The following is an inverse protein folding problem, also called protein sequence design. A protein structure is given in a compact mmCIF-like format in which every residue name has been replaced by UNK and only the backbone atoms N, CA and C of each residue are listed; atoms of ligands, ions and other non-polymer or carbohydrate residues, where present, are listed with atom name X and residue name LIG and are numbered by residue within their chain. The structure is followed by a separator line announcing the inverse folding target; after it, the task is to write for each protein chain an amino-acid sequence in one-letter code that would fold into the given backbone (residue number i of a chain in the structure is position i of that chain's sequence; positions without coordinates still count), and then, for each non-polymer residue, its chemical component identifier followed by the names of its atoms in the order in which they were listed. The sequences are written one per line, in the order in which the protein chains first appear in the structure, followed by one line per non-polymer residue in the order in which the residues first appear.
data_IF_106048966882
#
_entry.id   IF_106048966882
#
_cell.length_a   1.000
_cell.length_b   1.000
_cell.length_c   1.000
_cell.angle_alpha   90.00
_cell.angle_beta   90.00
_cell.angle_gamma   90.00
#
_symmetry.space_group_name_H-M   'P 1'
#
loop_
_entity.id
_entity.type
_entity.pdbx_description
1 polymer ?
#
# COMPACT_ATOMS: atom_id res chain seq x y z
N UNK A 1 15.96 -7.98 -27.03
CA UNK A 1 16.45 -7.65 -25.27
C UNK A 1 17.15 -6.52 -25.12
N UNK A 2 18.05 -5.88 -25.85
CA UNK A 2 18.99 -5.20 -25.35
C UNK A 2 19.08 -4.28 -24.80
N UNK A 3 17.77 -3.68 -24.59
CA UNK A 3 17.64 -2.39 -23.60
C UNK A 3 17.25 -3.02 -22.23
N UNK A 4 16.50 -4.54 -22.43
CA UNK A 4 15.97 -4.76 -20.68
C UNK A 4 16.83 -5.72 -19.93
N UNK A 5 18.48 -5.73 -20.80
CA UNK A 5 19.69 -6.44 -19.82
C UNK A 5 19.90 -6.07 -18.84
N UNK A 6 19.87 -4.85 -18.66
CA UNK A 6 20.73 -4.03 -16.74
C UNK A 6 19.40 -4.26 -16.10
N UNK A 7 18.00 -4.43 -16.41
CA UNK A 7 17.04 -4.24 -15.23
C UNK A 7 16.81 -6.20 -15.29
N UNK A 8 17.15 -6.42 -15.76
CA UNK A 8 17.05 -8.31 -15.68
C UNK A 8 18.35 -8.96 -15.04
N UNK A 9 19.42 -8.12 -15.03
CA UNK A 9 20.54 -8.32 -14.61
C UNK A 9 20.41 -7.81 -12.87
N UNK A 10 20.11 -7.01 -12.57
CA UNK A 10 19.83 -6.40 -11.18
C UNK A 10 18.66 -7.37 -10.80
N UNK A 11 17.39 -7.54 -11.55
CA UNK A 11 16.03 -8.06 -10.84
C UNK A 11 16.38 -9.42 -10.40
N UNK A 12 17.64 -10.29 -11.61
CA UNK A 12 17.92 -11.73 -11.34
C UNK A 12 18.99 -11.54 -9.71
N UNK A 13 19.68 -10.86 -10.16
CA UNK A 13 20.70 -10.58 -8.49
C UNK A 13 20.18 -10.14 -7.51
N UNK A 14 19.30 -9.72 -6.99
CA UNK A 14 18.50 -8.85 -6.22
C UNK A 14 17.00 -9.24 -6.23
N UNK A 15 16.66 -9.47 -6.82
CA UNK A 15 15.26 -10.03 -6.69
C UNK A 15 15.01 -11.84 -6.77
N UNK A 16 15.47 -12.44 -7.99
CA UNK A 16 14.84 -13.76 -8.49
C UNK A 16 15.96 -14.30 -7.24
N UNK A 17 17.17 -15.05 -7.30
CA UNK A 17 18.26 -15.42 -7.17
C UNK A 17 18.13 -15.30 -5.03
N UNK A 18 18.21 -14.18 -4.53
CA UNK A 18 17.91 -14.09 -2.87
C UNK A 18 16.73 -14.59 -2.89
N UNK A 19 15.79 -14.36 -3.70
CA UNK A 19 13.79 -15.10 -3.58
C UNK A 19 14.35 -16.63 -3.21
N UNK A 20 14.86 -17.25 -4.47
CA UNK A 20 14.82 -18.71 -4.60
C UNK A 20 15.63 -19.15 -3.46
N UNK A 21 16.87 -18.27 -2.97
CA UNK A 21 18.02 -18.95 -2.06
C UNK A 21 17.22 -18.86 -0.88
N UNK A 22 16.04 -18.04 -0.18
CA UNK A 22 15.43 -18.31 1.06
C UNK A 22 15.05 -19.70 0.74
N UNK A 23 14.21 -20.47 -0.11
CA UNK A 23 13.75 -21.76 0.18
C UNK A 23 15.20 -22.71 -0.11
N UNK A 24 16.47 -22.50 -0.40
CA UNK A 24 17.18 -23.22 -0.31
C UNK A 24 17.74 -23.56 1.30
N UNK A 25 17.88 -22.81 1.86
CA UNK A 25 17.76 -22.07 2.83
C UNK A 25 17.20 -23.06 3.95
N UNK A 26 16.17 -22.76 3.83
CA UNK A 26 15.17 -23.67 4.66
C UNK A 26 15.11 -25.21 4.20
N UNK A 27 15.21 -25.59 3.37
CA UNK A 27 15.53 -27.10 2.41
C UNK A 27 16.87 -27.42 3.11
N UNK A 28 17.71 -26.98 3.51
CA UNK A 28 19.12 -27.48 3.71
C UNK A 28 18.85 -27.43 5.78
N UNK A 29 17.69 -26.94 6.29
CA UNK A 29 17.98 -27.35 7.63
C UNK A 29 16.12 -27.74 8.57
N UNK A 30 15.83 -28.74 7.76
CA UNK A 30 14.79 -29.21 7.49
C UNK A 30 14.42 -29.93 9.33
N UNK A 31 15.62 -30.02 9.79
CA UNK A 31 15.33 -30.25 11.13
C UNK A 31 14.59 -29.21 12.31
N UNK A 32 15.02 -27.61 11.65
CA UNK A 32 14.54 -26.74 12.63
C UNK A 32 13.60 -26.15 11.92
N UNK A 33 12.55 -26.29 10.93
CA UNK A 33 11.10 -26.62 10.77
C UNK A 33 10.20 -27.00 11.86
N UNK A 34 10.42 -28.13 11.99
CA UNK A 34 9.66 -28.86 13.40
C UNK A 34 9.62 -28.31 14.72
N UNK A 35 10.50 -27.27 14.88
CA UNK A 35 10.91 -26.00 16.32
C UNK A 35 10.43 -24.94 16.70
N UNK A 36 10.30 -24.24 15.37
CA UNK A 36 9.71 -23.08 14.88
C UNK A 36 8.25 -23.36 15.28
N UNK A 37 7.68 -24.63 14.51
CA UNK A 37 6.21 -24.82 14.96
C UNK A 37 6.10 -25.25 16.56
N UNK A 38 6.87 -25.88 16.97
CA UNK A 38 6.66 -26.07 18.55
C UNK A 38 6.74 -24.57 19.31
N UNK A 39 7.74 -23.85 19.55
CA UNK A 39 7.67 -22.19 20.19
C UNK A 39 7.04 -21.55 19.94
N UNK A 40 6.41 -20.97 18.56
CA UNK A 40 5.94 -19.77 18.21
C UNK A 40 4.21 -20.78 17.67
N UNK A 41 2.78 -20.23 17.80
CA UNK A 41 1.69 -20.08 17.19
C UNK A 41 1.48 -19.87 16.10
N UNK A 42 2.29 -20.72 14.93
CA UNK A 42 1.70 -20.55 13.66
C UNK A 42 0.99 -20.04 13.12
N UNK A 43 -0.01 -21.18 13.10
CA UNK A 43 -1.39 -21.31 12.81
C UNK A 43 -1.91 -19.88 13.17
N UNK A 44 -1.61 -19.21 14.37
CA UNK A 44 -2.35 -17.89 14.67
C UNK A 44 -1.36 -16.70 13.83
N UNK A 45 -0.46 -16.70 13.83
CA UNK A 45 0.57 -15.68 12.76
C UNK A 45 -0.24 -15.74 11.34
N UNK A 46 -0.56 -17.36 10.88
CA UNK A 46 -0.69 -16.82 10.15
C UNK A 46 -2.04 -16.08 9.72
N UNK A 47 -3.11 -16.56 10.69
CA UNK A 47 -4.06 -15.93 10.77
C UNK A 47 -4.13 -14.64 10.76
N UNK A 48 -3.47 -14.08 11.54
CA UNK A 48 -3.29 -13.12 11.82
C UNK A 48 -2.85 -12.21 10.52
N UNK A 49 -1.40 -12.64 9.88
CA UNK A 49 -1.32 -12.07 9.03
C UNK A 49 -2.26 -12.23 7.77
N UNK A 50 -3.44 -12.73 7.69
CA UNK A 50 -4.24 -13.50 6.07
C UNK A 50 -5.68 -12.45 6.70
N UNK A 51 -5.99 -12.32 8.03
CA UNK A 51 -7.07 -11.74 8.55
C UNK A 51 -6.87 -9.87 8.47
N UNK A 52 -5.36 -9.26 9.14
CA UNK A 52 -5.17 -8.48 8.68
C UNK A 52 -4.69 -7.75 7.49
N UNK A 53 -4.19 -8.41 6.45
CA UNK A 53 -4.28 -8.05 5.50
C UNK A 53 -5.66 -8.31 4.45
N UNK A 54 -6.53 -8.78 4.64
CA UNK A 54 -7.71 -9.18 3.86
C UNK A 54 -9.13 -8.35 4.27
N UNK A 55 -8.72 -7.81 5.34
CA UNK A 55 -9.91 -7.45 6.15
C UNK A 55 -9.69 -5.40 5.45
N UNK A 56 -8.34 -5.23 5.84
CA UNK A 56 -7.65 -4.12 5.54
C UNK A 56 -7.89 -3.84 4.04
N UNK A 57 -7.46 -4.93 3.03
CA UNK A 57 -7.80 -4.42 1.54
C UNK A 57 -9.19 -4.41 1.27
N UNK A 58 -9.92 -4.90 1.79
CA UNK A 58 -11.77 -5.21 1.59
C UNK A 58 -11.99 -3.80 2.39
N UNK A 59 -11.78 -3.15 3.11
CA UNK A 59 -12.57 -1.81 4.22
C UNK A 59 -11.81 -0.67 3.46
N UNK A 60 -10.37 -1.17 3.15
CA UNK A 60 -9.98 0.20 1.86
C UNK A 60 -10.68 0.26 0.85
N UNK A 61 -10.84 -0.72 0.33
CA UNK A 61 -11.08 -0.81 -1.18
C UNK A 61 -12.98 -0.28 -1.16
N UNK A 62 -13.78 -1.12 -0.38
CA UNK A 62 -14.87 -0.31 -0.17
C UNK A 62 -14.97 0.90 0.19
N UNK A 63 -14.35 1.32 1.24
CA UNK A 63 -14.70 2.75 1.53
C UNK A 63 -13.95 3.77 0.49
N UNK A 64 -12.95 3.55 -0.50
CA UNK A 64 -12.02 4.05 -1.43
C UNK A 64 -13.09 4.48 -2.66
N UNK A 65 -14.29 2.77 -2.40
CA UNK A 65 -15.20 3.04 -3.90
C UNK A 65 -16.06 4.01 -3.55
N UNK A 66 -16.62 4.07 -2.51
CA UNK A 66 -18.23 4.81 -1.82
C UNK A 66 -17.11 6.14 -2.03
N UNK A 67 -16.01 6.67 -1.70
CA UNK A 67 -16.12 7.96 -1.69
C UNK A 67 -15.35 8.37 -3.13
N UNK A 68 -15.20 7.70 -4.00
CA UNK A 68 -15.03 7.41 -5.85
C UNK A 68 -16.68 7.95 -6.48
N UNK A 69 -16.95 7.29 -5.59
CA UNK A 69 -18.57 7.54 -6.12
C UNK A 69 -19.12 9.03 -5.66
N UNK A 70 -18.97 9.16 -4.31
CA UNK A 70 -19.90 10.25 -3.46
C UNK A 70 -18.91 11.47 -4.62
N UNK A 71 -17.39 11.62 -4.81
CA UNK A 71 -17.03 12.50 -5.64
C UNK A 71 -17.59 12.70 -7.00
N UNK A 72 -17.95 11.58 -7.48
CA UNK A 72 -18.62 11.39 -9.10
C UNK A 72 -19.76 12.17 -9.14
N UNK A 73 -20.92 12.00 -7.62
CA UNK A 73 -21.98 12.17 -7.70
C UNK A 73 -22.15 13.98 -7.13
N UNK A 74 -21.24 14.65 -6.95
CA UNK A 74 -20.78 15.99 -6.57
C UNK A 74 -21.45 16.92 -7.42
N UNK A 75 -21.78 18.20 -7.28
CA UNK A 75 -21.53 19.38 -8.29
C UNK A 75 -21.01 20.40 -8.58
N UNK A 76 -19.98 20.61 -6.71
CA UNK A 76 -18.98 21.55 -6.81
C UNK A 76 -18.57 20.82 -5.81
N UNK A 77 -17.09 21.52 -5.75
CA UNK A 77 -16.37 21.11 -4.27
C UNK A 77 -15.28 19.66 -4.89
N UNK A 78 -15.72 18.59 -5.89
CA UNK A 78 -15.10 17.57 -6.42
C UNK A 78 -13.44 17.71 -6.08
N UNK A 79 -12.81 18.38 -6.43
CA UNK A 79 -11.44 18.90 -6.25
C UNK A 79 -10.85 19.01 -4.70
N UNK A 80 -11.52 19.67 -3.95
CA UNK A 80 -10.89 19.79 -2.58
C UNK A 80 -11.69 18.43 -2.21
N UNK A 81 -12.54 17.79 -2.26
CA UNK A 81 -12.93 16.46 -1.92
C UNK A 81 -12.07 15.56 -1.97
N UNK A 82 -11.36 15.42 -3.12
CA UNK A 82 -10.62 14.57 -4.23
C UNK A 82 -9.15 14.25 -3.09
N UNK A 83 -8.89 16.31 -2.81
CA UNK A 83 -7.62 16.33 -2.09
C UNK A 83 -7.90 15.88 -0.65
N UNK A 84 -8.56 16.33 0.38
CA UNK A 84 -8.99 15.57 1.25
C UNK A 84 -8.83 14.29 1.39
N UNK A 85 -9.11 13.67 0.72
CA UNK A 85 -9.47 12.12 0.23
C UNK A 85 -7.84 11.63 -0.05
N UNK A 86 -7.41 12.08 -0.16
CA UNK A 86 -5.64 11.94 -0.61
C UNK A 86 -5.14 12.17 0.51
N UNK A 87 -4.99 13.27 1.56
CA UNK A 87 -4.53 13.80 2.68
C UNK A 87 -3.50 12.38 3.38
N UNK A 88 -4.41 11.04 3.88
CA UNK A 88 -3.44 10.36 4.54
C UNK A 88 -2.61 9.85 3.77
N UNK A 89 -2.51 9.75 2.69
CA UNK A 89 -1.69 8.97 1.15
C UNK A 89 0.03 9.77 1.59
N UNK A 90 -0.47 11.03 1.75
CA UNK A 90 0.94 11.74 1.92
C UNK A 90 1.49 11.66 3.44
N UNK A 91 1.46 11.17 4.39
CA UNK A 91 1.85 11.08 5.43
C UNK A 91 2.63 9.19 5.55
N UNK A 92 3.86 9.37 6.03
CA UNK A 92 4.68 8.17 5.94
C UNK A 92 3.96 7.19 7.13
N UNK A 93 4.22 6.22 7.05
CA UNK A 93 4.00 4.75 7.77
C UNK A 93 3.87 4.68 9.14
N UNK A 94 5.18 5.13 9.38
CA UNK A 94 5.74 5.63 11.08
C UNK A 94 4.99 6.52 11.64
N UNK A 95 5.07 7.51 10.80
CA UNK A 95 4.25 8.72 11.59
C UNK A 95 3.15 8.39 11.43
N UNK A 96 2.04 7.58 10.50
CA UNK A 96 0.91 7.38 11.02
C UNK A 96 0.40 6.64 11.76
N UNK A 97 1.58 5.60 11.87
CA UNK A 97 0.95 4.85 13.02
C UNK A 97 1.31 5.42 14.49
N UNK A 98 2.56 6.24 14.73
CA UNK A 98 2.88 7.80 16.15
C UNK A 98 1.72 7.84 15.86
N UNK A 99 1.18 9.08 15.14
CA UNK A 99 -0.22 9.76 15.38
C UNK A 99 -1.48 8.81 16.24
N UNK A 100 -1.81 7.47 15.20
CA UNK A 100 -2.70 6.72 15.83
C UNK A 100 -2.52 6.03 16.96
N UNK A 101 -1.55 5.57 17.39
CA UNK A 101 -1.15 5.35 19.34
C UNK A 101 -1.57 6.58 20.26
N UNK A 102 -1.09 7.85 19.50
CA UNK A 102 -1.54 8.57 20.54
C UNK A 102 -3.25 8.93 20.35
N UNK A 103 -3.63 9.02 19.14
CA UNK A 103 -5.25 9.01 19.02
C UNK A 103 -5.87 7.81 19.72
N UNK A 104 -5.68 6.43 19.67
CA UNK A 104 -6.22 5.36 20.76
C UNK A 104 -5.78 5.80 22.26
N UNK A 105 -4.81 6.40 22.03
CA UNK A 105 -4.55 6.41 23.79
C UNK A 105 -5.64 6.17 24.87
N UNK A 106 -6.05 5.45 25.29
CA UNK A 106 -7.71 4.99 26.46
C UNK A 106 -8.19 6.39 26.56
N UNK A 107 -8.65 6.71 27.62
CA UNK A 107 -9.48 7.96 27.88
C UNK A 107 -8.94 9.35 27.05
N UNK A 108 -7.33 9.48 26.68
CA UNK A 108 -6.93 10.62 26.49
C UNK A 108 -7.09 11.30 25.00
N UNK A 109 -7.29 10.03 24.37
CA UNK A 109 -6.78 10.13 23.10
C UNK A 109 -8.14 10.77 22.23
N UNK A 110 -8.39 11.23 20.90
CA UNK A 110 -9.32 11.96 20.66
C UNK A 110 -10.19 10.97 19.60
N UNK A 111 -9.83 9.75 19.30
CA UNK A 111 -10.87 8.53 18.55
C UNK A 111 -11.35 7.86 19.54
N UNK A 112 -10.43 7.58 20.68
CA UNK A 112 -11.32 6.82 21.74
C UNK A 112 -12.49 7.81 22.36
N UNK A 113 -12.18 8.74 23.30
CA UNK A 113 -13.24 9.71 23.49
C UNK A 113 -14.73 10.03 23.05
N UNK A 114 -14.38 10.41 21.46
CA UNK A 114 -15.24 10.13 20.25
C UNK A 114 -16.30 8.86 20.30
N UNK A 115 -15.66 8.37 20.34
CA UNK A 115 -16.07 6.76 20.69
C UNK A 115 -16.45 6.50 21.73
N UNK A 116 -16.44 6.72 22.53
CA UNK A 116 -16.61 6.11 24.33
C UNK A 116 -16.42 5.36 24.75
N UNK A 117 -15.00 5.28 24.33
CA UNK A 117 -14.07 3.53 24.27
C UNK A 117 -13.08 4.07 25.60
N UNK A 118 -13.50 3.79 26.86
CA UNK A 118 -12.89 4.05 28.12
C UNK A 118 -11.22 3.50 28.11
N UNK A 119 -11.21 2.22 27.26
CA UNK A 119 -10.06 1.39 26.59
C UNK A 119 -8.86 1.62 26.12
N UNK A 120 -7.42 1.61 25.81
CA UNK A 120 -6.91 1.36 25.30
C UNK A 120 -6.93 0.42 24.25
N UNK A 121 -7.31 0.65 23.03
CA UNK A 121 -7.92 -1.06 21.76
C UNK A 121 -6.77 -1.82 21.48
N UNK A 122 -5.28 -1.03 21.38
CA UNK A 122 -4.02 -2.16 20.96
C UNK A 122 -3.81 -2.78 22.37
N UNK A 123 -4.00 -2.76 23.49
CA UNK A 123 -3.90 -3.34 24.57
C UNK A 123 -4.48 -4.98 24.95
N UNK A 124 -5.54 -5.35 24.54
CA UNK A 124 -6.22 -6.06 24.36
C UNK A 124 -6.28 -7.29 23.38
N UNK A 125 -6.33 -8.30 23.45
CA UNK A 125 -5.99 -9.75 22.32
C UNK A 125 -7.11 -9.72 21.44
N UNK A 126 -8.50 -9.09 21.68
CA UNK A 126 -10.16 -9.45 20.80
C UNK A 126 -9.68 -8.36 19.72
N UNK A 127 -9.21 -7.13 20.04
CA UNK A 127 -9.41 -5.91 19.74
C UNK A 127 -8.10 -5.24 19.11
N UNK A 128 -6.71 -5.59 20.20
CA UNK A 128 -5.76 -5.14 19.18
C UNK A 128 -5.60 -5.41 17.73
N UNK A 129 -5.87 -6.60 16.95
CA UNK A 129 -5.77 -6.94 15.35
C UNK A 129 -6.83 -6.20 14.28
N UNK A 130 -8.02 -5.56 15.05
CA UNK A 130 -9.04 -4.89 14.76
C UNK A 130 -8.77 -3.00 14.69
N UNK A 131 -7.87 -2.54 15.69
CA UNK A 131 -7.53 -1.60 15.51
C UNK A 131 -5.94 -1.84 14.93
N UNK A 132 -5.03 -2.25 14.58
CA UNK A 132 -4.29 -1.88 13.72
C UNK A 132 -5.22 -2.24 12.03
N UNK A 133 -6.30 -3.03 11.62
CA UNK A 133 -6.49 -2.85 10.39
C UNK A 133 -7.22 -1.33 10.29
N UNK A 134 -7.85 -1.04 11.26
CA UNK A 134 -8.48 0.26 11.29
C UNK A 134 -7.27 1.32 11.15
N UNK A 135 -6.31 1.13 11.61
CA UNK A 135 -5.42 2.47 11.11
C UNK A 135 -4.48 2.46 9.81
N UNK A 136 -4.36 0.42 9.47
CA UNK A 136 -3.95 0.25 8.21
C UNK A 136 -4.75 0.75 6.88
N UNK A 137 -6.15 0.58 7.33
CA UNK A 137 -6.92 1.24 6.42
C UNK A 137 -7.40 2.85 6.12
N UNK A 138 -6.76 3.54 7.34
CA UNK A 138 -7.07 4.96 6.96
C UNK A 138 -5.55 5.30 6.26
N UNK A 139 -4.64 5.03 5.98
CA UNK A 139 -3.42 4.61 4.88
C UNK A 139 -3.89 4.08 4.01
N UNK A 140 -4.76 3.48 3.61
CA UNK A 140 -4.57 2.51 2.36
C UNK A 140 -5.80 3.27 1.40
N UNK A 141 -7.04 3.71 2.25
CA UNK A 141 -8.37 4.14 1.25
C UNK A 141 -7.68 5.14 0.59
N UNK A 142 -7.50 6.12 0.49
CA UNK A 142 -6.56 7.14 -1.23
C UNK A 142 -6.27 6.28 -1.86
N UNK A 143 -5.35 5.34 -2.34
CA UNK A 143 -5.26 4.24 -3.27
C UNK A 143 -6.35 3.88 -4.07
N UNK A 144 -7.02 3.18 -3.10
CA UNK A 144 -8.12 2.45 -3.45
C UNK A 144 -9.28 3.57 -4.41
N UNK A 145 -9.39 4.86 -3.63
CA UNK A 145 -10.06 5.53 -3.95
C UNK A 145 -9.45 6.16 -5.43
N UNK A 146 -8.17 6.42 -5.84
CA UNK A 146 -7.63 6.68 -6.78
C UNK A 146 -8.04 5.99 -8.14
N UNK A 147 -7.87 4.62 -7.83
CA UNK A 147 -7.85 3.54 -8.76
C UNK A 147 -9.42 3.30 -9.48
N UNK A 148 -10.70 3.30 -7.88
CA UNK A 148 -11.66 3.75 -8.45
C UNK A 148 -11.93 4.41 -9.00
N UNK A 149 -11.90 5.97 -8.80
CA UNK A 149 -12.24 7.19 -9.44
C UNK A 149 -12.15 7.63 -10.86
N UNK A 150 -10.45 7.20 -11.10
CA UNK A 150 -10.12 7.09 -12.74
C UNK A 150 -10.88 5.55 -13.27
N UNK A 151 -11.84 4.58 -12.54
CA UNK A 151 -12.18 3.43 -13.56
C UNK A 151 -13.77 4.04 -13.75
N UNK A 152 -14.22 4.91 -12.80
CA UNK A 152 -15.59 5.64 -13.02
C UNK A 152 -15.27 6.73 -14.29
N UNK A 153 -14.44 7.75 -13.66
CA UNK A 153 -14.01 8.66 -15.02
C UNK A 153 -14.15 8.16 -16.28
N UNK A 154 -13.66 6.75 -16.85
CA UNK A 154 -13.30 6.60 -17.80
C UNK A 154 -14.45 6.08 -18.49
N UNK A 155 -15.63 6.17 -18.17
CA UNK A 155 -16.84 5.23 -18.27
C UNK A 155 -17.37 6.70 -19.16
N UNK A 156 -18.15 6.67 -20.51
CA UNK A 156 -18.85 7.70 -21.13
C UNK A 156 -19.45 8.17 -20.76
N UNK A 157 -19.46 9.41 -20.50
CA UNK A 157 -20.72 10.87 -19.89
C UNK A 157 -21.72 10.47 -20.31
N UNK A 158 -21.90 10.10 -21.91
CA UNK A 158 -23.21 9.42 -22.66
C UNK A 158 -24.27 8.66 -21.78
N UNK A 159 -23.37 7.59 -21.00
CA UNK A 159 -24.05 6.31 -20.31
C UNK A 159 -24.60 7.13 -18.99
N UNK A 160 -24.35 8.16 -18.47
CA UNK A 160 -25.03 9.31 -17.39
C UNK A 160 -26.19 9.83 -18.09
N UNK A 161 -25.67 10.50 -19.08
CA UNK A 161 -27.00 10.96 -19.43
C UNK A 161 -28.31 10.58 -20.07
N UNK A 162 -28.12 9.35 -20.98
CA UNK A 162 -29.02 8.49 -20.89
C UNK A 162 -30.15 7.93 -20.12
N UNK A 163 -29.09 7.38 -19.01
CA UNK A 163 -30.00 7.35 -17.71
C UNK A 163 -30.84 8.06 -17.10
N UNK A 164 -30.42 9.31 -17.02
CA UNK A 164 -30.78 10.36 -16.68
C UNK A 164 -32.07 10.89 -17.66
N UNK A 165 -31.93 10.96 -18.73
CA UNK A 165 -33.45 10.79 -20.01
C UNK A 165 -34.26 10.02 -19.53
N UNK A 166 -33.66 8.74 -19.47
CA UNK A 166 -34.91 7.21 -18.94
C UNK A 166 -34.99 7.69 -17.70
N UNK A 167 -35.38 8.62 -16.98
CA UNK A 167 -35.92 8.70 -15.47
C UNK A 167 -34.83 7.80 -14.43
N UNK A 168 -34.07 7.01 -14.57
CA UNK A 168 -33.43 6.33 -13.79
C UNK A 168 -32.22 7.05 -12.42
N UNK A 169 -33.41 6.76 -11.53
CA UNK A 169 -32.64 7.46 -10.12
C UNK A 169 -30.80 7.33 -10.09
N UNK A 170 -30.10 7.79 -9.82
CA UNK A 170 -28.57 7.91 -9.35
C UNK A 170 -28.23 6.62 -8.53
N UNK A 171 -28.66 6.56 -7.22
CA UNK A 171 -28.80 5.26 -6.83
C UNK A 171 -28.68 3.84 -7.41
N UNK A 172 -29.60 3.99 -8.75
CA UNK A 172 -30.09 2.43 -9.49
C UNK A 172 -28.84 2.94 -10.50
N UNK A 173 -28.76 4.34 -11.46
CA UNK A 173 -27.41 4.10 -12.00
C UNK A 173 -26.28 4.03 -11.96
N UNK A 174 -25.77 3.96 -10.47
CA UNK A 174 -24.48 4.01 -9.51
C UNK A 174 -24.04 1.90 -9.44
N UNK A 175 -26.23 1.45 -8.80
CA UNK A 175 -25.77 0.18 -8.43
C UNK A 175 -26.05 -0.89 -9.55
N UNK A 176 -26.92 -0.33 -11.06
CA UNK A 176 -26.73 -1.60 -11.64
C UNK A 176 -26.06 -1.08 -13.14
N UNK A 177 -25.27 0.29 -13.03
CA UNK A 177 -24.76 0.38 -14.33
C UNK A 177 -23.35 1.11 -13.88
N UNK A 178 -22.75 1.51 -12.95
CA UNK A 178 -21.84 1.99 -12.45
C UNK A 178 -20.15 0.71 -11.99
N UNK A 179 -21.11 0.63 -10.87
CA UNK A 179 -20.35 -0.69 -10.03
C UNK A 179 -20.00 -1.96 -11.02
N UNK A 180 -20.90 -2.67 -11.76
CA UNK A 180 -20.66 -3.20 -12.52
C UNK A 180 -19.82 -3.58 -13.64
N UNK A 181 -19.71 -2.16 -14.13
CA UNK A 181 -18.73 -1.96 -15.33
C UNK A 181 -18.01 -1.14 -15.01
N UNK A 182 -17.15 -1.22 -13.36
CA UNK A 182 -16.12 -0.57 -12.64
C UNK A 182 -15.44 -1.77 -12.11
N UNK A 183 -16.57 -2.83 -12.10
CA UNK A 183 -15.59 -4.28 -10.97
C UNK A 183 -14.41 -4.55 -11.14
N UNK A 184 -14.09 -4.79 -12.87
CA UNK A 184 -12.72 -4.90 -12.50
C UNK A 184 -11.49 -4.30 -11.81
N UNK A 185 -11.95 -3.02 -11.83
CA UNK A 185 -10.60 -2.34 -10.94
C UNK A 185 -11.23 -1.83 -9.49
N UNK A 186 -12.45 -2.25 -8.82
CA UNK A 186 -12.64 -3.08 -7.45
C UNK A 186 -11.69 -4.09 -7.50
N UNK A 187 -12.02 -5.01 -8.08
CA UNK A 187 -10.89 -6.31 -8.00
C UNK A 187 -9.74 -5.89 -7.98
N UNK A 188 -9.46 -5.33 -8.81
CA UNK A 188 -7.54 -4.85 -8.70
C UNK A 188 -7.34 -4.24 -7.41
N UNK A 189 -8.27 -3.14 -6.90
CA UNK A 189 -7.83 -2.02 -6.04
C UNK A 189 -7.93 -3.58 -5.04
N UNK A 190 -8.74 -4.32 -4.46
CA UNK A 190 -9.11 -4.85 -3.60
C UNK A 190 -7.24 -5.86 -3.35
N UNK A 191 -7.14 -6.18 -4.45
CA UNK A 191 -5.90 -7.20 -4.68
C UNK A 191 -4.57 -6.71 -4.24
N UNK A 192 -4.27 -5.24 -4.95
CA UNK A 192 -3.13 -4.51 -5.07
C UNK A 192 -3.33 -4.22 -3.21
N UNK A 193 -4.26 -3.94 -2.53
CA UNK A 193 -4.08 -3.87 -1.16
C UNK A 193 -3.70 -4.66 -0.03
N UNK A 194 -4.39 -5.73 -0.34
CA UNK A 194 -4.36 -7.41 -0.07
C UNK A 194 -2.68 -7.28 -0.20
N UNK A 195 -2.15 -7.53 -1.45
CA UNK A 195 -0.58 -7.96 -1.39
C UNK A 195 0.49 -6.87 -1.11
N UNK A 196 -0.06 -5.32 -0.83
CA UNK A 196 0.22 -4.31 -0.04
C UNK A 196 1.06 -4.71 1.88
N UNK A 197 -1.11 -4.97 1.88
CA UNK A 197 -0.89 -4.98 3.65
C UNK A 197 -0.43 -6.41 3.89
N UNK A 198 0.23 -7.36 3.09
CA UNK A 198 0.07 -8.89 3.50
C UNK A 198 1.62 -8.82 3.57
N UNK A 199 2.43 -7.88 2.67
CA UNK A 199 3.82 -7.53 3.59
C UNK A 199 4.23 -6.65 4.40
N UNK A 200 3.32 -5.81 4.79
CA UNK A 200 3.00 -4.43 6.22
C UNK A 200 3.66 -5.03 7.13
N UNK A 201 5.28 -4.52 7.61
CA UNK A 201 5.71 -4.91 8.49
C UNK A 201 5.91 -3.95 9.86
N UNK A 202 5.80 -2.53 8.99
CA UNK A 202 5.99 -1.21 10.28
C UNK A 202 5.19 -1.28 11.04
N UNK A 203 3.82 -1.57 10.79
CA UNK A 203 2.29 -1.06 11.57
C UNK A 203 2.60 -1.86 12.90
N UNK A 204 2.49 -3.31 12.27
CA UNK A 204 2.53 -4.19 13.57
C UNK A 204 3.83 -4.09 14.60
N UNK A 205 4.85 -3.71 14.03
CA UNK A 205 6.27 -3.78 14.37
C UNK A 205 5.87 -2.40 15.53
N UNK A 206 5.60 -1.19 15.25
CA UNK A 206 6.12 0.18 15.47
C UNK A 206 4.49 -0.04 16.65
N UNK A 207 3.43 -0.02 16.36
CA UNK A 207 2.06 -0.61 16.95
C UNK A 207 1.89 -1.09 18.34
N UNK A 208 2.13 -2.49 18.41
CA UNK A 208 2.65 -3.54 19.20
C UNK A 208 3.57 -4.59 19.52
N UNK A 209 4.77 -4.40 18.65
CA UNK A 209 5.24 -5.82 18.83
C UNK A 209 4.76 -7.08 18.44
N UNK A 210 3.52 -7.18 18.20
CA UNK A 210 3.16 -8.09 17.63
C UNK A 210 2.19 -8.72 18.66
N UNK A 211 2.07 -7.65 20.22
CA UNK A 211 1.41 -8.06 21.26
C UNK A 211 -0.28 -7.41 21.18
N UNK A 212 -0.82 -8.07 22.58
CA UNK A 212 -0.43 -8.82 23.56
C UNK A 212 -0.86 -10.25 23.32
N UNK A 213 0.40 -10.44 24.10
CA UNK A 213 0.95 -11.46 23.55
C UNK A 213 1.62 -12.15 22.13
N UNK A 214 0.63 -13.20 21.18
CA UNK A 214 0.60 -13.25 19.56
C UNK A 214 -0.44 -12.60 18.79
N UNK A 215 -0.90 -11.80 19.47
CA UNK A 215 -2.39 -11.41 19.02
C UNK A 215 -2.52 -10.66 17.53
N UNK A 216 -1.30 -9.85 17.59
CA UNK A 216 -0.96 -9.08 16.10
C UNK A 216 0.27 -9.70 15.32
N UNK A 217 0.92 -10.28 15.56
CA UNK A 217 2.45 -10.81 14.96
C UNK A 217 1.75 -11.40 14.05
N UNK A 218 2.75 -10.76 12.45
CA UNK A 218 2.11 -11.22 11.27
C UNK A 218 3.64 -11.64 10.79
N UNK A 219 3.39 -12.42 9.64
CA UNK A 219 4.77 -13.21 9.56
C UNK A 219 5.79 -12.11 8.90
N UNK A 220 5.32 -11.24 8.42
CA UNK A 220 6.40 -10.17 8.17
C UNK A 220 7.06 -10.05 9.45
N UNK A 221 6.09 -9.65 10.09
CA UNK A 221 7.22 -9.24 11.64
C UNK A 221 7.59 -10.61 12.77
N UNK A 222 7.02 -11.92 12.35
CA UNK A 222 8.13 -12.52 13.00
C UNK A 222 9.13 -13.31 12.17
N UNK A 223 9.05 -12.89 10.90
CA UNK A 223 10.17 -13.21 10.02
C UNK A 223 11.79 -12.14 10.93
N UNK A 224 11.19 -10.87 11.49
CA UNK A 224 12.37 -9.56 11.90
C UNK A 224 12.37 -10.67 13.07
N UNK A 225 11.75 -11.01 13.96
CA UNK A 225 11.34 -11.27 15.60
C UNK A 225 12.57 -12.29 15.17
N UNK A 226 12.54 -13.54 14.65
CA UNK A 226 13.34 -14.69 14.88
C UNK A 226 14.88 -14.66 14.00
N UNK A 227 15.00 -13.90 13.42
CA UNK A 227 16.19 -13.53 12.57
C UNK A 227 17.26 -12.31 13.58
N UNK A 228 16.46 -11.15 14.16
CA UNK A 228 17.08 -9.78 14.24
C UNK A 228 17.20 -9.82 16.15
N UNK A 229 15.91 -10.48 16.68
CA UNK A 229 16.02 -10.33 17.56
C UNK A 229 16.23 -11.87 18.88
N UNK A 230 15.76 -12.75 17.97
CA UNK A 230 15.82 -14.07 18.73
C UNK A 230 17.69 -14.56 18.15
N UNK A 231 17.89 -14.35 17.15
CA UNK A 231 19.18 -14.48 16.44
C UNK A 231 19.05 -16.15 15.75
N UNK A 232 17.66 -16.58 15.70
CA UNK A 232 17.13 -17.36 14.95
C UNK A 232 16.62 -17.36 13.52
N UNK A 233 17.90 -17.21 12.56
CA UNK A 233 18.22 -17.01 10.98
C UNK A 233 17.20 -18.33 10.06
N UNK A 234 17.46 -19.29 10.63
CA UNK A 234 16.43 -20.44 9.95
C UNK A 234 15.43 -20.33 10.84
N UNK A 235 14.95 -20.26 11.75
CA UNK A 235 13.46 -19.87 12.01
C UNK A 235 12.86 -18.67 10.54
N UNK A 236 13.70 -17.77 10.86
CA UNK A 236 13.12 -16.88 9.80
C UNK A 236 13.38 -16.70 8.40
N UNK A 237 13.90 -17.88 8.34
CA UNK A 237 13.83 -18.71 6.37
C UNK A 237 12.54 -19.20 6.63
N UNK A 238 12.08 -19.75 7.27
CA UNK A 238 11.04 -20.83 7.44
C UNK A 238 9.93 -19.68 7.36
N UNK A 239 9.41 -18.86 7.70
CA UNK A 239 8.53 -17.52 8.22
C UNK A 239 8.65 -16.65 6.66
N UNK A 240 10.18 -16.19 6.32
CA UNK A 240 9.78 -15.65 4.60
C UNK A 240 9.82 -16.56 3.59
N UNK A 241 9.87 -18.15 3.35
CA UNK A 241 9.38 -19.01 2.45
C UNK A 241 8.16 -19.05 2.59
N UNK A 242 7.16 -19.29 3.86
CA UNK A 242 5.82 -19.40 4.46
C UNK A 242 5.18 -18.39 3.68
N UNK A 243 5.28 -17.17 3.50
CA UNK A 243 5.26 -15.70 3.22
C UNK A 243 5.26 -15.57 1.55
N UNK A 244 5.98 -15.97 1.53
CA UNK A 244 6.54 -16.02 -0.20
C UNK A 244 5.70 -16.72 -0.65
N UNK A 245 5.30 -17.96 -0.51
CA UNK A 245 4.29 -18.79 -0.80
C UNK A 245 2.84 -18.15 -1.15
N UNK A 246 2.48 -18.33 0.17
CA UNK A 246 1.01 -17.17 0.23
C UNK A 246 0.62 -16.19 -0.45
N UNK A 247 2.05 -15.34 -0.57
CA UNK A 247 2.15 -13.74 -1.51
C UNK A 247 1.96 -14.61 -3.01
N UNK A 248 2.26 -16.11 -3.41
CA UNK A 248 1.94 -16.21 -4.45
C UNK A 248 0.44 -16.16 -5.05
N UNK A 249 0.00 -16.58 -4.29
CA UNK A 249 -1.30 -16.53 -4.74
C UNK A 249 -2.27 -15.38 -4.88
N UNK A 250 -1.78 -14.37 -4.18
CA UNK A 250 -2.83 -13.10 -4.89
C UNK A 250 -2.24 -12.36 -6.15
N UNK A 251 -0.61 -12.62 -5.81
CA UNK A 251 0.36 -12.27 -6.73
C UNK A 251 -0.39 -12.80 -8.57
N UNK A 252 -0.73 -14.07 -8.32
CA UNK A 252 -1.43 -14.65 -9.84
C UNK A 252 -2.61 -14.08 -10.07
N UNK A 253 -3.41 -13.76 -9.22
CA UNK A 253 -4.53 -13.16 -9.11
C UNK A 253 -4.81 -11.77 -9.80
N UNK A 254 -3.74 -11.25 -9.24
CA UNK A 254 -3.15 -9.96 -10.26
C UNK A 254 -3.24 -9.75 -10.82
N UNK A 255 -1.99 -11.24 -11.77
CA UNK A 255 -2.23 -11.39 -13.16
C UNK A 255 -3.09 -11.56 -13.82
N UNK A 256 -3.85 -12.29 -13.69
CA UNK A 256 -5.25 -12.94 -14.46
C UNK A 256 -5.59 -11.48 -14.23
N UNK A 257 -6.19 -10.72 -13.55
CA UNK A 257 -7.26 -9.52 -13.47
C UNK A 257 -6.53 -8.27 -14.51
N UNK A 258 -5.39 -8.65 -14.38
CA UNK A 258 -4.92 -7.53 -15.57
C UNK A 258 -4.80 -7.94 -16.78
N UNK A 259 -5.17 -9.15 -17.31
CA UNK A 259 -4.62 -9.93 -18.54
C UNK A 259 -6.28 -10.04 -18.99
N UNK A 260 -7.34 -9.91 -17.88
CA UNK A 260 -8.04 -9.92 -18.38
C UNK A 260 -9.77 -8.90 -18.80
N UNK A 261 -10.21 -8.98 -20.41
CA UNK A 261 -11.17 -7.84 -21.07
C UNK A 261 -12.25 -7.48 -20.29
N UNK A 262 -13.02 -8.47 -19.38
CA UNK A 262 -13.80 -8.40 -18.98
C UNK A 262 -14.13 -7.61 -17.48
N UNK A 263 -14.43 -6.46 -17.91
CA UNK A 263 -15.14 -5.59 -17.06
C UNK A 263 -16.22 -5.58 -16.21
N UNK A 264 -17.04 -6.60 -16.40
CA UNK A 264 -18.31 -6.49 -15.26
C UNK A 264 -17.92 -8.34 -14.49
N UNK A 265 -17.42 -8.14 -13.60
CA UNK A 265 -16.87 -8.66 -12.47
C UNK A 265 -18.17 -8.42 -10.99
N UNK A 266 -18.11 -7.49 -10.74
CA UNK A 266 -19.12 -7.59 -9.61
C UNK A 266 -20.62 -7.74 -10.26
N UNK A 267 -21.60 -8.18 -9.55
CA UNK A 267 -23.09 -8.26 -9.30
C UNK A 267 -23.13 -7.11 -9.30
N UNK A 268 -24.88 -6.51 -10.12
CA UNK A 268 -25.62 -5.71 -10.00
C UNK A 268 -26.52 -5.92 -8.96
N UNK A 269 -26.89 -5.22 -7.80
CA UNK A 269 -27.71 -4.92 -7.01
C UNK A 269 -29.21 -3.70 -6.98
N UNK A 270 -30.44 -3.92 -6.45
CA UNK A 270 -31.39 -3.42 -6.88
C UNK A 270 -30.87 -2.48 -5.41
N UNK A 271 -30.72 -1.06 -5.74
CA UNK A 271 -31.04 0.11 -4.48
C UNK A 271 -31.57 1.20 -6.01
N UNK A 272 -32.72 1.45 -5.10
CA UNK A 272 -33.85 2.14 -5.75
C UNK A 272 -34.20 3.62 -4.43
N UNK A 273 -33.70 4.92 -4.46
CA UNK A 273 -34.05 5.75 -3.93
C UNK A 273 -33.86 7.02 -4.23
N UNK A 274 -34.99 7.92 -4.01
CA UNK A 274 -35.43 9.23 -4.75
C UNK A 274 -33.71 10.07 -4.97
N UNK A 275 -33.73 11.01 -5.74
CA UNK A 275 -31.91 12.07 -5.67
C UNK A 275 -31.52 12.56 -5.01
N UNK A 276 -32.56 13.22 -4.29
CA UNK A 276 -32.45 14.02 -2.87
C UNK A 276 -31.93 13.30 -1.64
N UNK A 277 -32.70 12.00 -1.51
CA UNK A 277 -32.38 11.56 -0.21
C UNK A 277 -30.87 10.83 -0.70
N UNK A 278 -30.69 10.30 -1.44
CA UNK A 278 -29.47 9.60 -1.99
C UNK A 278 -28.27 10.51 -1.72
N UNK A 279 -28.35 11.65 -2.44
CA UNK A 279 -27.56 13.30 -2.22
C UNK A 279 -27.00 13.29 -1.14
N UNK A 280 -28.42 13.62 -0.28
CA UNK A 280 -28.13 14.01 1.24
C UNK A 280 -27.43 13.13 2.32
N UNK A 281 -27.77 11.84 1.95
CA UNK A 281 -26.84 10.58 2.74
C UNK A 281 -25.37 10.34 2.06
N UNK A 282 -25.11 10.38 0.53
CA UNK A 282 -23.85 10.42 0.23
C UNK A 282 -22.73 11.93 0.72
N UNK A 283 -23.49 12.72 1.25
CA UNK A 283 -22.58 14.09 1.35
C UNK A 283 -22.92 13.54 2.89
N UNK A 284 -23.78 13.01 4.27
CA UNK A 284 -23.36 13.12 4.97
C UNK A 284 -22.42 11.90 5.59
N UNK A 285 -22.33 10.89 4.88
CA UNK A 285 -21.42 10.00 5.02
C UNK A 285 -19.78 10.75 4.64
N UNK A 286 -19.93 11.17 4.17
CA UNK A 286 -18.59 11.73 3.04
C UNK A 286 -18.03 12.85 3.93
N UNK A 287 -18.73 13.67 4.17
CA UNK A 287 -18.00 14.34 5.33
C UNK A 287 -18.15 13.54 6.65
N UNK A 288 -18.44 12.68 7.09
CA UNK A 288 -18.08 11.99 8.11
C UNK A 288 -16.67 11.20 7.69
N UNK A 289 -16.70 10.13 7.24
CA UNK A 289 -15.48 9.57 6.06
C UNK A 289 -14.21 10.67 6.41
N UNK A 290 -14.38 11.64 5.67
CA UNK A 290 -13.06 12.76 5.53
C UNK A 290 -13.30 13.22 6.72
N UNK A 291 -13.98 14.00 7.51
CA UNK A 291 -13.59 14.31 8.74
C UNK A 291 -12.16 12.57 9.90
N UNK A 292 -13.03 11.51 9.77
CA UNK A 292 -11.72 10.65 10.30
C UNK A 292 -10.73 10.13 9.54
N UNK A 293 -10.86 10.60 8.47
CA UNK A 293 -9.41 10.64 7.13
C UNK A 293 -8.47 12.04 7.96
N UNK A 294 -9.15 13.33 7.41
CA UNK A 294 -8.20 14.77 7.72
C UNK A 294 -7.86 14.51 9.48
N UNK A 295 -9.13 14.49 10.32
CA UNK A 295 -8.59 14.55 11.26
C UNK A 295 -7.22 14.16 12.10
N UNK A 296 -7.00 12.71 12.26
CA UNK A 296 -5.09 12.44 12.18
C UNK A 296 -4.15 13.53 11.98
N UNK A 297 -4.22 13.95 10.77
CA UNK A 297 -3.42 14.98 9.77
C UNK A 297 -3.80 16.05 10.98
N UNK A 298 -4.80 16.55 11.56
CA UNK A 298 -5.11 18.12 11.83
C UNK A 298 -4.33 17.68 13.50
N UNK A 299 -4.82 16.20 14.25
CA UNK A 299 -3.91 16.25 15.35
C UNK A 299 -2.55 16.10 15.25
N UNK A 300 -1.99 15.77 13.82
CA UNK A 300 -0.39 15.25 14.14
C UNK A 300 -0.10 17.14 14.20
N UNK A 301 -0.56 18.22 13.31
CA UNK A 301 -0.04 19.46 13.65
C UNK A 301 -0.86 19.94 14.62
N UNK A 302 -1.55 19.46 15.88
CA UNK A 302 -2.17 19.99 17.07
C UNK A 302 -0.52 19.59 17.98
N UNK A 303 -0.57 18.21 18.04
CA UNK A 303 0.78 18.05 18.74
C UNK A 303 2.05 17.90 18.23
N UNK A 304 2.33 18.85 17.00
CA UNK A 304 3.59 19.41 16.66
C UNK A 304 4.37 20.91 17.10
N UNK A 305 3.26 21.33 17.40
CA UNK A 305 2.64 22.91 18.33
C UNK A 305 2.12 23.32 19.47
N UNK A 306 2.26 22.39 20.24
CA UNK A 306 1.49 22.30 21.59
C UNK A 306 2.41 21.26 22.47
N UNK A 307 2.20 21.89 23.99
CA UNK A 307 2.83 21.02 24.98
C UNK A 307 2.71 19.34 24.69
N UNK A 308 3.51 18.54 25.60
CA UNK A 308 3.12 17.31 25.15
C UNK A 308 2.26 17.03 26.56
N UNK A 309 2.12 17.18 27.66
CA UNK A 309 0.99 17.43 28.32
C UNK A 309 -0.58 17.20 27.87
N UNK A 310 -0.41 18.10 27.29
CA UNK A 310 -1.98 18.56 26.73
C UNK A 310 -2.63 17.20 25.70
N UNK A 311 -1.66 16.37 25.14
CA UNK A 311 -2.08 15.55 24.91
C UNK A 311 -2.47 14.15 25.56
N UNK A 312 -2.44 14.38 27.15
CA UNK A 312 -3.06 13.31 28.11
C UNK A 312 -3.79 14.40 28.53
N UNK A 313 -4.78 15.15 28.18
CA UNK A 313 -5.76 15.36 29.29
C UNK A 313 -7.01 15.00 28.88
N UNK A 314 -7.98 15.32 30.36
CA UNK A 314 -9.31 14.76 29.79
C UNK A 314 -10.14 15.67 30.54
N UNK A 315 -11.52 16.13 29.35
CA UNK A 315 -11.41 15.57 28.10
C UNK A 315 -10.56 16.04 26.79
N UNK A 316 -10.03 15.49 26.30
CA UNK A 316 -9.01 15.66 25.05
C UNK A 316 -8.83 17.05 24.91
N UNK A 317 -8.11 18.04 24.52
CA UNK A 317 -8.13 19.70 23.90
C UNK A 317 -8.39 19.45 22.21
N UNK A 318 -9.29 19.36 21.79
CA UNK A 318 -9.27 19.04 20.25
C UNK A 318 -9.19 20.68 18.80
N UNK A 319 -9.25 21.37 20.43
CA UNK A 319 -8.89 23.06 19.36
C UNK A 319 -7.75 23.47 19.83
N UNK A 320 -7.10 24.23 19.07
CA UNK A 320 -5.65 24.84 19.17
C UNK A 320 -5.56 25.71 20.55
N UNK A 321 -5.16 25.00 21.16
CA UNK A 321 -4.12 26.05 23.01
C UNK A 321 -2.95 25.76 23.22
N UNK A 322 -2.57 27.07 23.47
CA UNK A 322 -0.69 27.78 23.65
C UNK A 322 -0.02 26.87 22.55
N UNK A 323 -0.66 27.15 21.70
CA UNK A 323 0.13 27.27 20.15
C UNK A 323 2.01 27.94 20.51
N UNK A 324 2.88 26.93 19.93
CA UNK A 324 4.08 27.51 20.33
C UNK A 324 5.09 26.54 18.67
N UNK A 325 5.96 27.55 18.29
CA UNK A 325 6.53 26.75 17.23
C UNK A 325 8.19 26.34 17.68
N UNK A 326 8.61 26.27 19.46
CA UNK A 326 9.74 25.53 20.05
C UNK A 326 9.94 24.02 19.75
N UNK A 327 8.71 23.63 19.84
CA UNK A 327 8.92 22.13 19.88
C UNK A 327 9.13 21.63 18.36
N UNK A 328 8.09 22.37 17.21
CA UNK A 328 8.44 22.09 15.99
C UNK A 328 10.46 22.34 15.65
N UNK A 329 10.60 23.51 16.12
CA UNK A 329 11.78 23.84 15.27
C UNK A 329 13.29 22.95 16.09
N UNK A 330 12.69 22.37 17.16
CA UNK A 330 13.42 21.80 18.08
C UNK A 330 13.66 20.10 17.08
N UNK A 331 12.59 19.92 16.81
CA UNK A 331 12.51 18.48 16.20
C UNK A 331 13.29 18.70 14.97
N UNK A 332 12.51 19.91 14.08
CA UNK A 332 13.10 19.98 12.69
C UNK A 332 14.92 19.79 12.90
N UNK A 333 15.29 20.76 13.58
CA UNK A 333 16.79 20.72 13.88
C UNK A 333 17.41 19.34 14.09
N UNK A 334 16.73 18.83 15.01
CA UNK A 334 17.29 17.26 15.69
C UNK A 334 17.43 16.36 14.31
N UNK A 335 16.16 16.46 13.76
CA UNK A 335 16.22 15.32 12.34
C UNK A 335 16.34 15.57 11.56
N UNK A 336 17.26 16.84 11.37
CA UNK A 336 18.19 16.99 9.68
C UNK A 336 18.76 16.19 9.02
N UNK A 337 19.94 14.81 10.21
CA UNK A 337 20.60 13.82 10.00
C UNK A 337 20.25 12.94 8.55
N UNK A 338 18.57 12.40 9.79
CA UNK A 338 17.58 11.63 9.07
C UNK A 338 17.26 12.22 7.83
N UNK A 339 16.50 13.44 7.56
CA UNK A 339 16.02 13.99 6.23
C UNK A 339 17.14 14.32 5.10
N UNK A 340 18.80 14.30 5.59
CA UNK A 340 19.82 13.97 4.52
C UNK A 340 19.71 12.34 3.93
N UNK A 341 19.82 11.48 4.94
CA UNK A 341 19.87 9.86 4.64
C UNK A 341 18.62 10.15 3.98
N UNK A 342 17.55 10.43 3.91
CA UNK A 342 15.42 9.83 3.24
C UNK A 342 16.04 10.30 1.76
N UNK A 343 16.68 12.12 1.89
CA UNK A 343 16.51 12.26 0.31
C UNK A 343 17.58 12.32 -0.32
N UNK A 344 18.84 11.59 0.56
CA UNK A 344 20.19 10.81 -0.53
C UNK A 344 19.43 9.37 -1.03
N UNK A 345 19.46 9.04 -0.18
CA UNK A 345 18.61 7.34 -0.70
C UNK A 345 17.56 7.26 -2.05
N UNK A 346 16.42 8.19 -1.43
CA UNK A 346 15.43 8.38 -1.99
C UNK A 346 15.50 8.85 -3.23
N UNK A 347 16.48 9.44 -4.00
CA UNK A 347 16.86 10.28 -5.07
C UNK A 347 17.56 9.26 -5.67
N UNK A 348 18.73 9.14 -5.21
CA UNK A 348 19.54 8.00 -6.03
C UNK A 348 18.93 6.91 -6.30
N UNK A 349 18.30 6.22 -5.48
CA UNK A 349 17.24 4.69 -5.95
C UNK A 349 16.24 4.77 -6.93
N UNK A 350 15.67 6.16 -6.61
CA UNK A 350 14.77 6.73 -7.77
C UNK A 350 14.95 6.85 -9.54
N UNK A 351 16.45 7.39 -9.19
CA UNK A 351 17.10 7.53 -10.47
C UNK A 351 17.41 6.06 -11.34
N UNK A 352 18.21 5.21 -10.27
CA UNK A 352 18.41 3.74 -10.51
C UNK A 352 17.04 3.14 -10.76
N UNK A 353 16.16 3.27 -10.31
CA UNK A 353 14.48 2.89 -10.44
C UNK A 353 14.35 3.29 -12.21
N UNK A 354 14.42 4.48 -12.38
CA UNK A 354 14.10 4.97 -13.90
C UNK A 354 14.83 4.57 -15.16
N UNK A 355 16.15 4.48 -14.59
CA UNK A 355 17.81 3.63 -15.50
C UNK A 355 17.02 2.55 -16.01
N UNK A 356 16.97 1.58 -15.12
CA UNK A 356 16.33 0.46 -15.21
C UNK A 356 15.23 -0.50 -15.59
N UNK A 357 13.95 0.94 -15.13
CA UNK A 357 12.17 0.38 -16.07
C UNK A 357 12.26 1.06 -16.83
N UNK A 358 12.74 2.20 -17.12
CA UNK A 358 12.10 2.68 -18.46
C UNK A 358 12.42 2.05 -20.06
N UNK A 359 13.69 1.88 -20.21
CA UNK A 359 14.92 0.95 -21.40
C UNK A 359 13.61 -0.56 -21.30
N UNK A 360 13.88 -0.72 -20.48
CA UNK A 360 12.71 -2.37 -20.08
C UNK A 360 11.30 -2.35 -20.89
N UNK A 361 10.84 -1.20 -20.37
CA UNK A 361 9.10 -1.24 -20.28
C UNK A 361 9.29 -0.83 -21.66
N UNK A 362 10.05 0.39 -22.03
CA UNK A 362 9.54 0.80 -23.85
C UNK A 362 10.04 -0.76 -24.63
N UNK A 363 11.30 -1.73 -24.31
CA UNK A 363 11.36 -2.89 -25.55
C UNK A 363 10.13 -3.96 -25.11
N UNK A 364 9.41 -3.95 -23.89
CA UNK A 364 8.50 -4.87 -23.66
C UNK A 364 7.18 -4.42 -24.08
N UNK A 365 6.73 -3.59 -24.55
CA UNK A 365 6.04 -2.54 -24.97
C UNK A 365 6.00 -2.38 -26.55
N UNK A 366 7.06 -2.72 -26.85
CA UNK A 366 7.63 -3.28 -28.38
C UNK A 366 7.22 -5.06 -28.39
N UNK A 367 6.48 -5.87 -27.91
CA UNK A 367 6.59 -6.91 -28.06
C UNK A 367 7.42 -7.74 -28.04
N UNK A 368 8.89 -7.64 -27.54
CA UNK A 368 10.02 -8.22 -27.40
C UNK A 368 9.76 -8.55 -25.47
N UNK A 369 10.01 -9.60 -24.80
CA UNK A 369 10.43 -9.80 -23.77
C UNK A 369 9.19 -9.78 -22.85
N UNK A 370 7.69 -10.78 -23.25
CA UNK A 370 6.72 -10.43 -23.03
C UNK A 370 6.62 -10.93 -21.70
N UNK A 371 7.62 -11.89 -21.21
CA UNK A 371 7.33 -12.36 -19.63
C UNK A 371 8.29 -11.66 -18.66
N UNK A 372 8.89 -10.61 -19.27
CA UNK A 372 9.26 -9.25 -18.12
C UNK A 372 8.25 -8.82 -17.66
N UNK A 373 7.60 -8.16 -17.96
CA UNK A 373 6.08 -8.15 -17.14
C UNK A 373 5.45 -8.60 -16.59
N UNK A 374 5.03 -10.20 -16.55
CA UNK A 374 4.58 -10.79 -15.74
C UNK A 374 5.67 -11.52 -14.66
N UNK A 375 6.61 -11.60 -14.55
CA UNK A 375 7.59 -11.53 -13.57
C UNK A 375 8.22 -10.22 -13.11
N UNK A 376 7.79 -9.01 -13.56
CA UNK A 376 8.13 -7.57 -12.75
C UNK A 376 6.75 -7.73 -11.70
N UNK A 377 5.65 -8.12 -12.05
CA UNK A 377 4.39 -8.09 -11.38
C UNK A 377 4.40 -9.28 -10.42
N UNK A 378 4.89 -10.01 -10.67
CA UNK A 378 4.89 -10.98 -9.68
C UNK A 378 5.75 -10.67 -8.69
N UNK A 379 7.27 -10.56 -8.89
CA UNK A 379 8.35 -9.83 -7.99
C UNK A 379 7.83 -8.72 -6.82
N UNK A 380 7.07 -7.84 -7.56
CA UNK A 380 6.64 -6.81 -6.74
C UNK A 380 5.66 -7.03 -6.08
N UNK A 381 5.00 -8.14 -6.15
CA UNK A 381 4.26 -8.49 -5.20
C UNK A 381 4.14 -9.25 -4.29
N UNK A 382 5.61 -9.84 -4.32
CA UNK A 382 6.22 -10.42 -2.90
C UNK A 382 6.46 -9.80 -1.96
N UNK A 383 6.31 -9.97 -0.44
CA UNK A 383 6.61 -8.97 0.76
C UNK A 383 7.81 -8.96 0.42
N UNK A 384 8.26 -7.55 1.08
CA UNK A 384 9.99 -7.76 1.42
C UNK A 384 10.76 -8.50 2.38
N UNK A 385 10.26 -8.91 3.49
CA UNK A 385 10.39 -9.83 4.35
C UNK A 385 10.69 -11.14 3.85
N UNK A 386 10.39 -11.50 2.33
CA UNK A 386 10.64 -12.72 1.95
C UNK A 386 11.93 -12.98 1.74
N UNK A 387 12.48 -11.62 1.36
CA UNK A 387 14.16 -11.82 0.32
C UNK A 387 14.75 -10.90 1.46
N UNK A 388 14.65 -11.20 3.03
CA UNK A 388 15.41 -9.71 4.01
C UNK A 388 16.87 -11.15 4.04
N UNK A 389 16.50 -12.18 4.41
CA UNK A 389 17.44 -13.05 4.70
C UNK A 389 18.76 -13.03 3.47
N UNK A 390 18.51 -13.25 2.48
CA UNK A 390 19.54 -13.75 1.41
C UNK A 390 20.17 -12.34 1.18
N UNK A 391 19.67 -11.41 1.01
CA UNK A 391 20.04 -10.12 1.20
C UNK A 391 20.71 -9.66 2.05
N UNK A 392 20.59 -9.20 3.25
CA UNK A 392 21.10 -9.61 4.40
C UNK A 392 22.72 -10.30 4.55
N UNK A 393 22.46 -11.55 4.28
CA UNK A 393 23.58 -12.18 3.92
C UNK A 393 24.77 -11.72 2.89
N UNK A 394 24.04 -11.33 1.91
CA UNK A 394 24.79 -10.36 0.42
C UNK A 394 25.47 -9.36 1.21
N UNK A 395 24.99 -8.47 1.93
CA UNK A 395 25.36 -7.57 2.06
C UNK A 395 26.47 -7.30 3.37
N UNK A 396 26.27 -8.27 4.25
CA UNK A 396 27.37 -8.78 5.08
C UNK A 396 28.45 -9.01 4.41
N UNK A 397 28.56 -10.57 3.09
CA UNK A 397 29.65 -10.72 3.23
C UNK A 397 30.58 -9.79 2.09
N UNK A 398 29.77 -8.33 1.62
CA UNK A 398 30.54 -7.54 0.55
C UNK A 398 30.75 -6.08 1.72
N UNK A 399 30.54 -6.19 3.05
CA UNK A 399 31.11 -4.99 3.58
C UNK A 399 29.78 -3.90 3.56
N UNK A 400 28.89 -3.83 2.90
CA UNK A 400 28.23 -2.99 2.96
C UNK A 400 26.73 -2.97 4.14
N UNK A 401 27.19 -3.81 4.57
CA UNK A 401 25.94 -3.37 6.16
C UNK A 401 26.09 -1.77 6.66
N UNK A 402 25.27 -1.45 7.30
CA UNK A 402 24.97 0.70 7.89
C UNK A 402 25.64 1.32 6.79
N UNK A 403 25.50 0.78 5.52
CA UNK A 403 25.79 1.97 4.55
C UNK A 403 24.72 2.37 3.74
N UNK A 404 24.36 3.70 3.16
CA UNK A 404 23.70 4.07 2.42
C UNK A 404 23.17 2.72 0.97
N UNK A 405 24.32 2.50 0.08
CA UNK A 405 24.68 1.46 -0.62
C UNK A 405 23.55 0.48 -0.36
N UNK A 406 23.83 -0.21 0.26
CA UNK A 406 22.57 -1.58 1.13
C UNK A 406 21.18 -1.22 1.12
N UNK A 407 20.76 0.21 1.21
CA UNK A 407 19.47 1.03 1.24
C UNK A 407 19.24 0.92 -0.47
N UNK A 408 20.60 1.60 -1.39
CA UNK A 408 20.21 2.41 -2.34
C UNK A 408 20.01 1.00 -3.24
N UNK A 409 20.41 0.22 -2.82
CA UNK A 409 20.25 -1.31 -3.75
C UNK A 409 19.43 -1.92 -3.71
N UNK A 410 19.20 -2.65 -2.20
CA UNK A 410 18.20 -3.18 -1.73
C UNK A 410 16.51 -2.44 -2.75
N UNK A 411 16.08 -1.18 -2.56
CA UNK A 411 15.32 -0.72 -3.19
C UNK A 411 14.33 -0.75 -4.24
N UNK A 412 14.87 -1.12 -5.65
CA UNK A 412 14.95 -0.85 -6.85
C UNK A 412 14.13 -2.23 -6.92
N UNK A 413 13.98 -3.30 -6.54
CA UNK A 413 13.83 -4.94 -6.71
C UNK A 413 11.75 -4.53 -6.70
N UNK A 414 11.58 -3.33 -5.82
CA UNK A 414 10.20 -2.93 -5.76
C UNK A 414 9.60 -1.80 -6.66
N UNK A 415 10.34 -0.81 -6.55
CA UNK A 415 10.12 0.19 -7.39
C UNK A 415 10.53 0.01 -8.73
N UNK A 416 11.43 -0.64 -9.17
CA UNK A 416 11.76 -1.04 -10.83
C UNK A 416 10.91 -2.16 -11.57
N UNK A 417 10.54 -3.14 -10.89
CA UNK A 417 9.77 -3.61 -10.97
C UNK A 417 8.13 -3.21 -10.59
N UNK A 418 8.16 -2.36 -10.33
CA UNK A 418 6.54 -1.45 -10.16
C UNK A 418 6.80 -0.82 -11.56
N UNK A 419 7.71 0.35 -11.46
CA UNK A 419 8.01 1.21 -12.71
C UNK A 419 8.18 0.64 -14.00
N UNK A 420 8.57 -0.47 -14.43
CA UNK A 420 8.15 -1.29 -15.98
C UNK A 420 6.45 -1.80 -16.31
N UNK A 421 5.85 -1.93 -14.98
CA UNK A 421 5.03 -1.91 -15.25
C UNK A 421 4.00 -0.60 -15.81
N UNK A 422 4.48 0.24 -14.77
CA UNK A 422 3.30 1.93 -15.26
C UNK A 422 4.09 2.20 -16.19
N UNK A 423 5.18 1.77 -16.67
CA UNK A 423 5.58 2.89 -17.67
C UNK A 423 5.72 1.92 -19.32
N UNK A 424 5.09 0.26 -18.92
CA UNK A 424 4.53 -0.30 -19.94
C UNK A 424 3.49 0.47 -20.55
N UNK A 425 2.65 0.57 -19.36
CA UNK A 425 1.06 1.02 -19.91
C UNK A 425 1.22 2.18 -20.65
N UNK A 426 2.24 2.64 -20.30
CA UNK A 426 2.19 4.52 -21.16
C UNK A 426 2.57 4.33 -22.13
N UNK A 427 3.77 3.46 -22.74
CA UNK A 427 4.49 3.25 -23.82
C UNK A 427 3.75 2.61 -24.46
N UNK A 428 2.49 1.60 -24.43
CA UNK A 428 1.56 1.00 -25.50
C UNK A 428 0.45 1.83 -26.00
N UNK A 429 0.15 3.20 -25.06
CA UNK A 429 -0.86 3.95 -25.59
C UNK A 429 -0.10 5.39 -26.28
N UNK A 430 1.29 4.98 -26.79
CA UNK A 430 2.17 5.80 -27.52
C UNK A 430 2.21 5.90 -28.92
N UNK A 431 1.54 6.65 -30.11
CA UNK A 431 1.53 6.69 -30.79
C UNK A 431 2.51 5.80 -32.15
N UNK A 432 2.10 4.91 -32.41
CA UNK A 432 3.19 4.36 -34.00
C UNK A 432 3.87 5.62 -34.74
N UNK A 433 3.48 6.46 -34.74
CA UNK A 433 3.72 7.37 -36.08
C UNK A 433 5.21 7.59 -35.44
N UNK A 434 5.49 8.12 -33.99
CA UNK A 434 6.62 8.99 -33.88
C UNK A 434 7.72 7.42 -34.11
N UNK A 435 7.36 5.96 -34.29
CA UNK A 435 8.27 5.08 -34.07
C UNK A 435 8.66 5.29 -36.08
N UNK A 436 7.36 5.22 -36.84
CA UNK A 436 7.40 5.35 -38.29
C UNK A 436 8.19 6.51 -38.62
N UNK A 437 8.00 7.75 -37.84
CA UNK A 437 8.82 9.15 -38.13
C UNK A 437 10.18 8.69 -38.19
N UNK A 438 10.71 8.39 -36.86
CA UNK A 438 12.01 8.03 -36.52
C UNK A 438 12.54 6.85 -37.28
N UNK A 439 12.16 5.96 -37.71
CA UNK A 439 12.13 4.87 -39.40
C UNK A 439 12.74 6.01 -40.54
N UNK A 440 11.78 6.70 -40.79
CA UNK A 440 11.80 7.29 -41.85
C UNK A 440 12.96 8.55 -41.41
N UNK A 441 13.13 9.01 -40.39
CA UNK A 441 14.70 9.76 -40.36
C UNK A 441 15.73 9.25 -40.16
N UNK A 442 15.78 7.82 -40.76
CA UNK A 442 16.95 7.35 -40.02
C UNK A 442 17.55 7.00 -38.22
N UNK A 443 16.81 7.55 -37.53
CA UNK A 443 16.65 8.02 -35.97
C UNK A 443 17.36 7.18 -35.21
N UNK A 444 16.93 6.02 -35.55
CA UNK A 444 17.03 4.01 -34.85
C UNK A 444 18.59 4.30 -34.67
N UNK A 445 19.70 4.71 -35.64
CA UNK A 445 21.02 4.40 -35.49
C UNK A 445 22.00 5.06 -34.36
N UNK A 446 20.99 6.32 -33.67
CA UNK A 446 21.52 7.36 -33.01
C UNK A 446 21.85 7.27 -31.51
N UNK A 447 20.85 6.23 -30.94
CA UNK A 447 20.78 5.34 -29.53
C UNK A 447 21.09 4.41 -29.66
N UNK A 448 22.24 3.73 -30.28
CA UNK A 448 22.65 2.33 -30.36
C UNK A 448 24.24 2.22 -29.45
#
# INVERSE_FOLDING_TARGET
MRYSIPYLVYIFGFGVIPFLYTFYIVGANLDQLGKVFVLIPLGLVVYNTFAFSFLSAIASTVIGSFLAMAVDVMSRGKRVASLLAMLPYTIPFTSSALIWAISLYGHFGWFTFLLGISYDPLYYKSTALFTLVLVNVWTSVPLSFLIMLSAIRSLPPEVKEASMVDGIPLSEYYSKVVFPAVGKAFWLSFVLQFVISLGNFDLPYVLTQGGPGYSTTTLPLLVYDEMFELGNFSGGAVASAILGVFATIPSVILLLLIRTKRNKLLPSFKLRLPDRAFKGLIYALTAVLLFFLDFPVYWMFLVAFREAYLDFSYPPILLPKDLTSSYFLTALSSSVPYMVTSVVVASTASVLTVLLSLPSAYEVSKGKGSWILPLSIYLYSLPSASFVLPLFMFFSSVNLLNTWWALILSTPIFTATFGVWVLYNFFVDFPRAYDDAAEVFSIRRKMT
#
